data_IF_990917528742
#
_entry.id   IF_990917528742
#
_cell.length_a   1.000
_cell.length_b   1.000
_cell.length_c   1.000
_cell.angle_alpha   90.00
_cell.angle_beta   90.00
_cell.angle_gamma   90.00
#
_symmetry.space_group_name_H-M   'P 1'
#
loop_
_entity.id
_entity.type
_entity.pdbx_description
1 polymer ?
#
# COMPACT_ATOMS: atom_id res chain seq x y z
N UNK A 1 10.75 -25.01 -9.32
CA UNK A 1 11.37 -23.85 -8.39
C UNK A 1 12.15 -23.81 -6.81
N UNK A 2 13.25 -23.25 -7.17
CA UNK A 2 13.95 -23.51 -5.90
C UNK A 2 13.25 -23.29 -4.81
N UNK A 3 13.00 -23.95 -3.65
CA UNK A 3 12.85 -23.68 -2.53
C UNK A 3 13.89 -22.59 -1.96
N UNK A 4 14.00 -22.23 -0.27
CA UNK A 4 14.83 -20.63 0.42
C UNK A 4 14.11 -19.32 -0.20
N UNK A 5 15.01 -18.25 -0.08
CA UNK A 5 14.67 -16.93 0.09
C UNK A 5 13.62 -16.56 -1.42
N UNK A 6 12.81 -16.01 -1.12
CA UNK A 6 11.61 -16.55 -2.43
C UNK A 6 11.41 -14.56 -2.77
N UNK A 7 12.06 -14.10 -2.27
CA UNK A 7 11.64 -12.05 -2.81
C UNK A 7 10.41 -11.96 -3.67
N UNK A 8 10.18 -12.38 -4.99
CA UNK A 8 9.63 -12.18 -5.84
C UNK A 8 8.52 -12.73 -5.78
N UNK A 9 7.96 -13.82 -5.23
CA UNK A 9 6.97 -14.08 -4.70
C UNK A 9 6.03 -14.40 -3.80
N UNK A 10 7.10 -14.89 -2.51
CA UNK A 10 6.46 -14.33 -1.35
C UNK A 10 6.67 -13.18 -0.48
N UNK A 11 7.29 -12.23 -1.11
CA UNK A 11 7.81 -10.59 -0.65
C UNK A 11 9.08 -10.77 0.13
N UNK A 12 9.65 -9.51 0.07
CA UNK A 12 10.97 -9.22 0.51
C UNK A 12 11.44 -9.88 1.78
N UNK A 13 12.63 -10.37 2.07
CA UNK A 13 12.77 -11.99 3.17
C UNK A 13 11.83 -12.74 3.36
N UNK A 14 10.89 -13.26 2.91
CA UNK A 14 9.99 -14.20 2.99
C UNK A 14 10.62 -15.56 2.00
N UNK A 15 10.44 -17.00 2.34
CA UNK A 15 11.19 -17.74 1.61
C UNK A 15 10.02 -19.35 1.66
N UNK A 16 10.20 -19.60 0.31
CA UNK A 16 9.80 -20.57 -0.26
C UNK A 16 9.83 -21.85 0.37
N UNK A 17 9.36 -22.68 1.67
CA UNK A 17 9.74 -23.55 2.41
C UNK A 17 8.60 -24.45 2.33
N UNK A 18 9.18 -25.79 2.99
CA UNK A 18 8.01 -26.99 2.78
C UNK A 18 8.23 -28.00 4.68
N UNK A 19 7.16 -28.19 5.42
CA UNK A 19 7.48 -28.54 6.32
C UNK A 19 7.56 -30.32 6.52
N UNK A 20 8.85 -30.91 6.96
CA UNK A 20 9.79 -31.21 6.66
C UNK A 20 10.23 -31.93 5.34
N UNK A 21 11.00 -31.16 5.04
CA UNK A 21 11.26 -31.49 3.38
C UNK A 21 12.92 -31.41 3.88
N UNK A 22 13.47 -32.72 3.92
CA UNK A 22 14.98 -32.92 3.87
C UNK A 22 16.50 -32.41 3.02
N UNK A 23 15.83 -30.94 2.35
CA UNK A 23 16.38 -30.72 0.75
C UNK A 23 16.47 -29.70 0.85
N UNK A 24 15.29 -28.50 1.55
CA UNK A 24 14.79 -27.35 1.69
C UNK A 24 16.29 -26.21 2.35
N UNK A 25 16.40 -25.48 1.67
CA UNK A 25 17.65 -24.43 2.16
C UNK A 25 17.74 -24.24 3.87
N UNK A 26 18.84 -23.71 4.18
CA UNK A 26 18.85 -23.70 6.27
C UNK A 26 17.95 -22.10 6.11
N UNK A 27 17.69 -21.26 5.77
CA UNK A 27 16.25 -20.20 5.73
C UNK A 27 15.00 -21.08 6.24
N UNK A 28 15.06 -22.16 5.72
CA UNK A 28 13.64 -23.20 6.08
C UNK A 28 13.88 -23.82 7.28
N UNK A 29 15.01 -24.18 8.06
CA UNK A 29 15.19 -25.06 9.31
C UNK A 29 14.69 -24.91 10.43
N UNK A 30 14.35 -23.74 10.36
CA UNK A 30 13.49 -23.09 11.59
C UNK A 30 12.09 -22.70 11.79
N UNK A 31 11.56 -22.75 10.72
CA UNK A 31 10.11 -22.24 10.62
C UNK A 31 9.16 -23.19 11.25
N UNK A 32 8.56 -23.40 12.09
CA UNK A 32 7.41 -24.17 12.69
C UNK A 32 5.82 -23.58 11.86
N UNK A 33 6.09 -22.65 11.46
CA UNK A 33 3.93 -22.09 11.39
C UNK A 33 3.67 -22.36 9.95
N UNK A 34 3.87 -23.76 9.63
CA UNK A 34 3.38 -23.98 8.34
C UNK A 34 2.05 -24.42 8.32
N UNK A 35 1.52 -23.89 7.40
CA UNK A 35 -0.66 -23.98 7.14
C UNK A 35 -0.53 -25.51 6.36
N UNK A 36 0.34 -25.50 5.43
CA UNK A 36 0.34 -27.50 4.22
C UNK A 36 1.55 -27.60 4.37
N UNK A 37 1.52 -28.82 3.29
CA UNK A 37 2.48 -30.23 3.51
C UNK A 37 3.03 -29.71 1.87
N UNK A 38 2.91 -28.57 1.70
CA UNK A 38 3.36 -28.20 -0.12
C UNK A 38 4.43 -26.78 0.10
N UNK A 39 5.05 -26.34 -0.70
CA UNK A 39 6.38 -25.29 -0.50
C UNK A 39 5.25 -23.97 -0.28
N UNK A 40 5.14 -23.52 0.56
CA UNK A 40 4.51 -22.60 1.07
C UNK A 40 5.46 -20.81 1.44
N UNK A 41 4.64 -19.86 0.73
CA UNK A 41 5.79 -18.26 1.38
C UNK A 41 5.96 -18.68 3.12
N UNK A 42 6.53 -18.67 3.75
CA UNK A 42 6.62 -18.28 5.24
C UNK A 42 7.51 -17.18 5.29
N UNK A 43 7.72 -16.67 7.01
CA UNK A 43 8.50 -15.77 7.08
C UNK A 43 9.57 -16.61 7.76
N UNK A 44 11.33 -16.83 7.21
CA UNK A 44 11.87 -17.66 7.52
C UNK A 44 12.24 -16.76 8.80
N UNK A 45 12.35 -18.04 9.93
CA UNK A 45 12.75 -17.12 11.50
C UNK A 45 14.55 -17.42 11.63
N UNK A 46 15.35 -17.07 10.51
CA UNK A 46 16.59 -16.81 10.23
C UNK A 46 17.22 -15.89 9.82
N UNK A 47 17.71 -15.09 10.84
CA UNK A 47 18.22 -14.23 10.32
C UNK A 47 19.16 -13.68 9.12
N UNK A 48 19.10 -12.33 9.14
CA UNK A 48 19.51 -12.01 8.15
C UNK A 48 20.63 -12.21 7.64
N UNK A 49 21.74 -13.03 7.28
CA UNK A 49 23.07 -13.65 6.89
C UNK A 49 23.93 -12.48 6.76
N UNK A 50 24.57 -11.79 6.99
CA UNK A 50 25.28 -10.83 6.82
C UNK A 50 25.86 -11.16 5.37
N UNK A 51 26.53 -9.74 4.79
CA UNK A 51 27.04 -9.76 3.66
C UNK A 51 28.83 -10.05 3.90
N UNK A 52 28.90 -11.03 3.40
CA UNK A 52 30.54 -11.43 3.60
C UNK A 52 31.08 -11.97 4.56
N UNK A 53 29.61 -13.00 4.78
CA UNK A 53 30.09 -13.54 5.63
C UNK A 53 31.06 -14.72 6.29
N UNK A 54 31.55 -14.56 7.46
CA UNK A 54 32.87 -15.34 7.55
C UNK A 54 34.05 -14.73 7.24
N UNK A 55 33.67 -13.37 6.38
CA UNK A 55 35.37 -12.69 5.82
C UNK A 55 35.32 -12.15 6.94
N UNK A 56 36.93 -11.59 6.76
CA UNK A 56 38.02 -10.38 7.89
C UNK A 56 37.19 -8.98 7.32
N UNK A 57 36.31 -8.46 8.20
CA UNK A 57 35.79 -7.00 7.90
C UNK A 57 36.49 -5.80 8.29
N UNK A 58 37.19 -6.68 9.06
CA UNK A 58 38.65 -5.23 9.94
C UNK A 58 39.04 -4.11 8.51
N UNK A 59 39.46 -4.80 7.87
CA UNK A 59 40.53 -3.87 7.09
C UNK A 59 39.01 -2.93 6.14
N UNK A 60 37.78 -3.21 6.34
CA UNK A 60 36.62 -2.44 4.85
C UNK A 60 36.00 -1.69 6.28
N UNK A 61 35.87 -2.36 7.42
CA UNK A 61 34.90 -1.32 8.41
C UNK A 61 36.12 0.00 9.15
N UNK A 62 36.98 -1.21 9.49
CA UNK A 62 38.25 -0.20 10.53
C UNK A 62 37.37 -0.08 11.91
N UNK A 63 36.65 -0.12 12.37
CA UNK A 63 36.02 -0.32 13.59
C UNK A 63 34.74 -1.09 13.69
N UNK A 64 34.50 -1.35 15.07
CA UNK A 64 33.52 -2.63 15.74
C UNK A 64 32.38 -2.19 15.75
N UNK A 65 31.54 -3.04 15.35
CA UNK A 65 30.17 -2.00 14.89
C UNK A 65 29.56 -2.12 13.64
N UNK A 66 28.29 -1.53 13.32
CA UNK A 66 27.57 -1.31 12.26
C UNK A 66 28.36 -0.96 11.01
N UNK A 67 27.91 -1.96 9.92
CA UNK A 67 29.21 -1.87 8.94
C UNK A 67 28.40 -2.03 7.54
N UNK A 68 28.42 -0.91 6.30
CA UNK A 68 27.40 -1.19 5.22
C UNK A 68 28.35 -1.85 4.67
N UNK A 69 29.56 -2.30 4.45
CA UNK A 69 30.25 -3.32 4.03
C UNK A 69 29.89 -5.25 4.38
N UNK A 70 28.97 -5.10 5.21
CA UNK A 70 28.28 -6.07 6.16
C UNK A 70 26.73 -6.33 5.95
N UNK A 71 26.68 -5.26 5.03
CA UNK A 71 25.06 -5.50 4.61
C UNK A 71 24.10 -4.89 5.52
N UNK A 72 22.83 -4.00 5.13
CA UNK A 72 22.06 -3.38 5.75
C UNK A 72 21.75 -3.78 7.54
N UNK A 73 21.96 -3.21 8.61
CA UNK A 73 21.61 -3.47 9.91
C UNK A 73 22.61 -4.53 10.28
N UNK A 74 23.46 -4.69 9.91
CA UNK A 74 24.85 -5.71 10.03
C UNK A 74 25.68 -5.12 10.45
N UNK A 75 26.53 -6.03 11.21
CA UNK A 75 28.01 -5.33 11.77
C UNK A 75 29.18 -6.38 11.85
N UNK A 76 30.18 -5.71 11.91
CA UNK A 76 31.70 -6.30 11.77
C UNK A 76 32.13 -6.12 13.61
N UNK A 77 32.02 -7.57 14.15
CA UNK A 77 32.02 -8.02 15.54
C UNK A 77 33.24 -9.12 16.09
N UNK A 78 33.54 -8.88 16.69
CA UNK A 78 34.39 -10.14 16.91
C UNK A 78 34.36 -10.84 18.30
N UNK A 79 34.27 -12.08 18.56
CA UNK A 79 33.80 -13.03 19.70
C UNK A 79 34.49 -12.75 20.54
N UNK A 80 34.25 -12.33 21.91
CA UNK A 80 34.91 -12.03 22.68
C UNK A 80 35.40 -11.02 23.29
N UNK A 81 35.33 -10.00 22.06
CA UNK A 81 36.02 -7.93 22.34
C UNK A 81 35.30 -8.03 23.07
N UNK A 82 36.32 -7.40 24.00
CA UNK A 82 35.69 -6.11 25.35
C UNK A 82 35.90 -4.52 24.39
N UNK A 83 36.47 -4.23 23.76
CA UNK A 83 36.32 -3.02 22.76
C UNK A 83 34.95 -3.25 21.97
N UNK A 84 34.39 -4.01 21.54
CA UNK A 84 33.43 -4.10 21.05
C UNK A 84 32.27 -3.38 21.02
N UNK A 85 31.11 -2.68 20.33
CA UNK A 85 30.43 -2.01 20.89
C UNK A 85 29.02 -3.24 21.12
N UNK A 86 28.28 -2.37 21.82
CA UNK A 86 26.99 -3.42 22.81
C UNK A 86 25.92 -3.92 21.55
N UNK A 87 25.60 -3.49 20.37
CA UNK A 87 25.31 -4.46 19.46
C UNK A 87 25.90 -5.83 19.00
N UNK A 88 27.36 -5.90 19.32
CA UNK A 88 28.23 -6.95 18.89
C UNK A 88 27.76 -8.16 20.59
N UNK A 89 27.58 -7.40 21.47
CA UNK A 89 27.04 -8.09 22.69
C UNK A 89 25.55 -8.70 22.54
N UNK A 90 25.60 -10.03 22.69
CA UNK A 90 24.71 -11.19 22.66
C UNK A 90 24.77 -12.30 22.01
N UNK A 91 25.52 -11.31 20.97
CA UNK A 91 25.55 -12.58 19.71
C UNK A 91 26.07 -14.06 20.31
N UNK A 92 25.47 -15.28 19.92
CA UNK A 92 24.97 -16.23 19.83
C UNK A 92 25.80 -16.75 19.08
N UNK A 93 25.52 -16.52 17.43
CA UNK A 93 25.80 -17.18 16.83
C UNK A 93 27.31 -16.42 15.37
N UNK A 94 28.63 -17.17 15.66
CA UNK A 94 29.58 -16.58 15.34
C UNK A 94 30.28 -17.79 13.75
N UNK A 95 30.40 -17.06 13.13
CA UNK A 95 30.99 -17.55 12.26
C UNK A 95 32.32 -17.71 11.91
N UNK A 96 32.83 -17.16 12.81
CA UNK A 96 34.21 -17.28 13.37
C UNK A 96 35.10 -16.81 14.74
N UNK A 97 35.81 -17.10 15.31
CA UNK A 97 36.11 -16.51 16.21
C UNK A 97 37.63 -15.71 16.31
N UNK A 98 38.58 -15.95 14.84
CA UNK A 98 39.64 -15.23 14.68
C UNK A 98 39.86 -14.04 14.57
N UNK A 99 38.61 -13.51 13.54
CA UNK A 99 38.48 -12.20 13.16
C UNK A 99 37.42 -11.35 13.51
N UNK A 100 37.07 -9.97 12.99
CA UNK A 100 36.10 -9.22 13.01
C UNK A 100 35.62 -10.10 12.06
N UNK A 101 33.88 -10.35 11.98
CA UNK A 101 33.58 -10.97 11.04
C UNK A 101 32.03 -10.26 10.89
N UNK A 102 31.68 -10.18 9.75
CA UNK A 102 30.02 -9.70 9.80
C UNK A 102 28.81 -11.04 10.30
N UNK A 103 28.32 -10.20 11.04
CA UNK A 103 27.23 -10.47 12.16
C UNK A 103 26.02 -9.99 12.02
N UNK A 104 24.89 -10.69 12.33
CA UNK A 104 23.58 -10.24 12.70
C UNK A 104 23.45 -9.87 13.80
N UNK A 105 23.13 -8.90 14.65
CA UNK A 105 23.59 -8.13 15.80
C UNK A 105 22.04 -8.58 16.53
N UNK A 106 22.42 -8.91 17.90
CA UNK A 106 20.99 -9.94 18.76
C UNK A 106 20.07 -9.14 18.66
N UNK A 107 20.10 -7.78 18.75
CA UNK A 107 18.89 -7.00 19.46
C UNK A 107 18.65 -5.96 18.69
N UNK A 108 17.64 -5.02 18.04
CA UNK A 108 17.03 -3.60 17.81
C UNK A 108 17.49 -2.72 19.25
N UNK A 109 18.97 -2.35 19.23
CA UNK A 109 19.49 -1.78 20.40
C UNK A 109 18.12 -0.55 20.69
N UNK A 110 17.59 -0.84 22.47
CA UNK A 110 16.82 0.10 22.65
C UNK A 110 16.95 1.25 22.55
N UNK A 111 16.22 2.62 22.04
CA UNK A 111 16.72 3.68 21.92
C UNK A 111 15.98 4.06 23.87
N UNK A 112 17.36 4.81 24.55
CA UNK A 112 17.00 5.30 25.66
C UNK A 112 16.30 6.49 25.53
N UNK A 113 15.49 6.07 26.79
CA UNK A 113 14.44 7.53 27.00
C UNK A 113 13.65 7.45 26.18
N UNK A 114 13.10 6.62 25.67
CA UNK A 114 12.06 6.53 24.54
C UNK A 114 10.46 7.58 25.23
N UNK A 115 10.28 8.18 24.96
CA UNK A 115 8.95 9.23 25.31
C UNK A 115 9.63 10.35 25.98
N UNK A 116 10.75 10.37 26.39
CA UNK A 116 11.13 11.44 27.14
C UNK A 116 11.40 12.66 26.52
N UNK A 117 11.33 13.52 27.15
CA UNK A 117 11.66 14.98 26.52
C UNK A 117 13.35 15.10 26.25
N UNK A 118 14.15 14.77 25.30
CA UNK A 118 15.53 14.64 25.45
C UNK A 118 16.15 16.08 25.18
N UNK A 119 15.37 17.31 24.88
CA UNK A 119 16.39 18.54 24.61
C UNK A 119 17.08 18.86 25.36
N UNK A 120 16.86 19.28 27.05
CA UNK A 120 17.76 19.79 27.46
C UNK A 120 18.67 19.13 27.71
N UNK A 121 18.58 17.00 27.65
CA UNK A 121 19.71 16.26 27.89
C UNK A 121 20.64 16.36 26.93
N UNK A 122 20.34 16.91 25.57
CA UNK A 122 20.74 16.34 24.32
C UNK A 122 21.70 17.88 23.79
N UNK A 123 21.40 19.26 24.62
CA UNK A 123 21.86 20.36 24.10
C UNK A 123 20.90 20.56 22.51
N UNK A 124 19.81 20.51 22.50
CA UNK A 124 19.32 20.43 21.11
C UNK A 124 19.16 19.28 19.95
N UNK A 125 18.71 19.64 18.86
CA UNK A 125 18.29 18.50 18.05
C UNK A 125 19.54 17.53 17.33
N UNK A 126 18.90 16.34 17.13
CA UNK A 126 20.05 15.34 16.63
C UNK A 126 20.81 14.34 17.48
N UNK A 127 21.91 13.95 16.75
CA UNK A 127 22.71 12.62 17.38
C UNK A 127 22.65 13.51 19.14
N UNK A 128 21.80 12.13 19.87
CA UNK A 128 22.16 12.17 20.95
C UNK A 128 22.85 11.04 21.65
N UNK A 129 23.82 10.94 22.38
CA UNK A 129 24.37 9.90 23.34
C UNK A 129 23.45 9.19 24.59
N UNK A 130 23.00 10.45 25.25
CA UNK A 130 21.50 10.05 26.02
C UNK A 130 20.81 9.37 25.71
N UNK A 131 20.38 9.69 24.56
CA UNK A 131 18.84 8.89 23.11
C UNK A 131 19.58 7.05 23.47
N UNK A 132 21.01 6.91 23.27
CA UNK A 132 22.02 5.61 23.11
C UNK A 132 22.83 5.98 21.89
N UNK A 133 23.70 4.98 22.10
CA UNK A 133 24.31 5.53 20.70
C UNK A 133 23.70 5.06 19.42
N UNK A 134 24.24 6.00 18.85
CA UNK A 134 23.70 5.76 17.31
C UNK A 134 22.63 6.55 16.98
N UNK A 135 22.01 7.03 18.39
CA UNK A 135 20.14 7.83 18.31
C UNK A 135 20.13 9.30 18.40
N UNK A 136 18.99 9.40 18.13
CA UNK A 136 19.01 11.17 17.71
C UNK A 136 17.72 11.72 18.74
N UNK A 137 18.08 12.70 18.96
CA UNK A 137 16.93 13.55 19.55
C UNK A 137 16.09 14.33 18.74
N UNK A 138 14.97 14.35 18.30
CA UNK A 138 13.81 14.98 17.46
C UNK A 138 12.66 15.13 17.73
N UNK A 139 12.17 16.24 16.80
CA UNK A 139 10.71 16.74 16.98
C UNK A 139 10.08 16.30 15.58
N UNK A 140 8.49 16.33 16.27
CA UNK A 140 7.99 15.65 15.16
C UNK A 140 7.51 17.36 14.24
N UNK A 141 7.41 17.01 13.02
CA UNK A 141 7.11 18.57 12.21
C UNK A 141 7.69 19.42 12.22
N UNK A 142 9.19 19.55 13.25
CA UNK A 142 10.11 20.45 13.30
C UNK A 142 10.92 20.79 11.74
N UNK A 143 10.84 21.71 10.80
CA UNK A 143 11.12 22.22 9.38
C UNK A 143 12.54 22.33 10.04
N UNK A 144 13.14 22.66 10.90
CA UNK A 144 14.96 22.42 11.14
C UNK A 144 15.46 21.66 11.32
N UNK A 145 14.75 20.35 11.06
CA UNK A 145 15.51 19.10 11.14
C UNK A 145 16.86 18.83 10.56
N UNK A 146 18.06 18.08 11.61
CA UNK A 146 19.13 17.90 10.88
C UNK A 146 19.09 16.51 10.37
N UNK A 147 19.60 16.24 9.40
CA UNK A 147 19.30 14.85 8.27
C UNK A 147 19.32 13.49 8.71
N UNK A 148 19.69 13.34 9.83
CA UNK A 148 19.59 12.21 11.00
C UNK A 148 18.20 12.19 11.49
N UNK A 149 17.28 13.38 11.68
CA UNK A 149 15.96 13.69 11.91
C UNK A 149 14.65 13.75 10.70
N UNK A 150 15.08 13.89 9.67
CA UNK A 150 14.13 13.92 8.17
C UNK A 150 13.56 12.77 8.07
N UNK A 151 14.12 11.39 8.06
CA UNK A 151 13.65 10.43 7.52
C UNK A 151 13.17 9.43 8.84
N UNK A 152 12.81 9.87 10.20
CA UNK A 152 12.43 9.04 11.16
C UNK A 152 10.56 8.97 10.81
N UNK A 153 10.58 8.22 10.71
CA UNK A 153 8.99 7.92 10.58
C UNK A 153 7.81 7.53 11.79
N UNK A 154 8.73 7.38 13.35
CA UNK A 154 7.96 7.14 14.13
C UNK A 154 8.06 7.98 15.45
N UNK A 155 7.57 8.62 16.09
CA UNK A 155 7.56 9.61 17.27
C UNK A 155 6.93 9.10 18.37
N UNK A 156 7.37 8.75 19.71
CA UNK A 156 6.63 8.81 20.91
C UNK A 156 5.99 10.10 21.18
N UNK A 157 6.61 11.18 20.95
CA UNK A 157 5.69 12.32 21.07
C UNK A 157 5.59 13.30 20.27
N UNK A 158 4.57 14.22 20.22
CA UNK A 158 4.72 15.26 18.94
C UNK A 158 4.69 16.30 19.57
N UNK A 159 4.84 16.79 20.85
CA UNK A 159 4.81 18.04 22.01
C UNK A 159 6.02 18.21 21.57
N UNK A 160 6.84 17.20 22.11
CA UNK A 160 8.19 17.52 22.63
C UNK A 160 9.26 16.69 21.67
N UNK A 161 10.96 16.99 21.80
CA UNK A 161 12.12 16.00 21.13
C UNK A 161 11.76 14.91 21.90
N UNK A 162 11.76 13.83 21.28
CA UNK A 162 11.96 12.36 21.31
C UNK A 162 13.18 11.78 20.91
N UNK A 163 13.89 11.06 21.65
CA UNK A 163 14.63 9.81 21.52
C UNK A 163 14.01 9.01 20.30
N UNK A 164 15.01 8.77 19.32
CA UNK A 164 14.61 8.29 18.08
C UNK A 164 16.07 7.81 17.13
N UNK A 165 15.44 6.31 16.62
CA UNK A 165 16.57 5.85 15.38
C UNK A 165 16.31 6.25 14.39
N UNK A 166 17.31 6.98 14.27
CA UNK A 166 17.81 7.88 12.87
C UNK A 166 17.78 7.06 11.67
N UNK A 167 17.65 7.40 10.66
CA UNK A 167 17.47 6.89 9.31
C UNK A 167 18.81 7.37 8.47
N UNK A 168 19.98 6.54 7.99
CA UNK A 168 20.71 7.42 7.39
C UNK A 168 21.05 7.17 6.06
N UNK A 169 20.55 8.63 5.36
CA UNK A 169 21.23 8.73 4.04
C UNK A 169 22.70 9.22 3.72
N UNK A 170 23.87 8.37 4.28
CA UNK A 170 25.46 9.72 3.57
C UNK A 170 25.29 10.14 2.36
N UNK A 171 25.54 11.41 2.56
CA UNK A 171 25.04 12.07 1.19
C UNK A 171 26.86 11.97 0.19
N UNK A 172 27.78 11.09 0.98
CA UNK A 172 28.98 11.17 0.54
C UNK A 172 29.24 10.15 -0.67
N UNK A 173 28.16 9.22 -1.18
CA UNK A 173 28.30 8.36 -2.20
C UNK A 173 27.79 8.13 -3.52
N UNK A 174 27.03 9.50 -3.68
CA UNK A 174 27.21 9.87 -5.48
C UNK A 174 28.21 9.47 -6.31
N UNK A 175 28.35 8.33 -7.36
CA UNK A 175 29.19 8.28 -8.10
C UNK A 175 28.98 9.33 -9.19
N UNK A 176 30.64 9.70 -9.54
CA UNK A 176 30.76 10.83 -10.88
C UNK A 176 30.35 10.40 -11.87
N UNK A 177 29.00 11.27 -12.91
CA UNK A 177 28.21 10.74 -13.97
C UNK A 177 29.60 9.97 -15.32
N UNK A 178 29.34 8.79 -15.30
CA UNK A 178 29.68 8.20 -16.54
C UNK A 178 29.17 8.55 -18.00
N UNK A 179 29.47 9.14 -18.49
CA UNK A 179 29.41 8.36 -19.92
C UNK A 179 28.78 8.60 -20.54
N UNK A 180 28.11 8.95 -21.71
CA UNK A 180 27.25 8.98 -22.85
C UNK A 180 26.75 7.94 -23.76
N UNK A 181 26.03 7.23 -24.35
CA UNK A 181 25.75 6.73 -25.47
C UNK A 181 24.01 6.37 -25.10
N UNK A 182 22.90 6.45 -26.08
CA UNK A 182 21.79 6.21 -26.28
C UNK A 182 21.89 4.95 -26.76
N UNK A 183 21.00 4.15 -26.52
CA UNK A 183 20.28 3.33 -27.32
C UNK A 183 19.06 2.44 -26.33
N UNK A 184 18.29 2.32 -26.78
CA UNK A 184 16.78 1.63 -26.38
C UNK A 184 16.15 1.96 -24.75
N UNK A 185 15.29 2.73 -24.67
CA UNK A 185 14.21 2.77 -23.34
C UNK A 185 13.83 1.02 -22.85
N UNK A 186 13.55 0.54 -22.26
CA UNK A 186 13.04 -0.90 -22.11
C UNK A 186 11.48 -0.57 -22.39
N UNK A 187 11.36 -1.48 -22.72
CA UNK A 187 9.24 -1.21 -23.06
C UNK A 187 8.45 -1.49 -22.44
N UNK A 188 8.83 -1.50 -20.79
CA UNK A 188 8.01 -2.01 -19.65
C UNK A 188 8.94 -1.74 -18.46
N UNK A 189 8.38 -1.02 -17.61
CA UNK A 189 9.08 -0.79 -16.21
C UNK A 189 8.70 -1.66 -15.21
N UNK A 190 9.55 -1.93 -14.32
CA UNK A 190 9.13 -2.70 -12.84
C UNK A 190 8.12 -2.21 -12.46
N UNK A 191 6.89 -3.11 -11.30
CA UNK A 191 5.82 -2.20 -10.72
C UNK A 191 6.57 -1.20 -10.05
N UNK A 192 5.87 0.14 -9.96
CA UNK A 192 6.30 1.20 -9.16
C UNK A 192 7.44 2.04 -9.82
N UNK A 193 7.72 1.98 -11.02
CA UNK A 193 8.77 2.60 -11.84
C UNK A 193 7.95 3.03 -13.31
N UNK A 194 8.25 4.13 -13.51
CA UNK A 194 7.63 4.87 -14.82
C UNK A 194 9.01 5.19 -15.83
N UNK A 195 8.55 4.99 -17.38
CA UNK A 195 10.04 5.31 -18.05
C UNK A 195 10.19 6.80 -17.80
N UNK A 196 11.17 7.34 -17.75
CA UNK A 196 11.68 8.48 -17.71
C UNK A 196 13.01 8.40 -18.44
N UNK A 197 13.17 9.83 -18.51
CA UNK A 197 15.01 10.11 -19.55
C UNK A 197 16.14 9.58 -19.19
N UNK A 198 15.96 8.85 -18.43
CA UNK A 198 17.42 7.80 -17.61
C UNK A 198 17.26 6.54 -17.48
N UNK A 199 15.86 5.86 -18.47
CA UNK A 199 15.01 4.65 -17.63
C UNK A 199 14.07 4.14 -16.56
N UNK A 200 13.79 3.60 -16.50
CA UNK A 200 13.00 2.88 -15.43
C UNK A 200 13.26 4.28 -14.30
N UNK A 201 12.37 4.82 -13.26
CA UNK A 201 12.61 5.84 -12.28
C UNK A 201 11.22 5.79 -11.40
N UNK A 202 12.10 5.94 -9.92
CA UNK A 202 11.20 5.17 -8.68
C UNK A 202 9.84 6.22 -9.05
N UNK A 203 9.06 5.88 -8.34
CA UNK A 203 7.83 6.45 -8.85
C UNK A 203 7.22 7.80 -7.80
N UNK A 204 7.58 9.03 -8.59
CA UNK A 204 8.22 10.33 -7.84
C UNK A 204 6.44 11.22 -7.23
N UNK A 205 5.42 10.29 -7.56
CA UNK A 205 4.06 11.04 -6.50
C UNK A 205 2.83 10.07 -7.30
N UNK A 206 1.54 10.98 -7.66
CA UNK A 206 0.65 10.24 -7.56
C UNK A 206 0.78 10.95 -9.59
N UNK A 207 0.42 9.72 -9.89
CA UNK A 207 0.19 9.83 -11.69
C UNK A 207 -1.09 10.32 -12.34
N UNK A 208 -1.19 10.77 -13.28
CA UNK A 208 -2.56 11.15 -14.09
C UNK A 208 -2.67 9.78 -14.31
N UNK A 209 -4.03 9.14 -14.34
CA UNK A 209 -4.51 7.57 -14.52
C UNK A 209 -5.58 7.97 -15.20
N UNK A 210 -6.03 6.59 -16.34
CA UNK A 210 -7.45 6.60 -16.89
C UNK A 210 -7.28 5.24 -16.64
N UNK A 211 -8.75 5.20 -16.08
CA UNK A 211 -9.44 3.51 -16.56
C UNK A 211 -11.20 3.64 -16.29
N UNK A 212 -11.60 2.67 -16.72
CA UNK A 212 -13.02 2.41 -16.57
C UNK A 212 -13.62 1.55 -14.97
N UNK A 213 -14.98 2.44 -14.55
CA UNK A 213 -15.41 1.71 -13.55
C UNK A 213 -17.16 1.85 -14.34
N UNK A 214 -17.77 0.86 -12.76
CA UNK A 214 -18.95 0.55 -13.68
C UNK A 214 -20.08 0.98 -12.41
N UNK A 215 -21.36 1.45 -12.51
CA UNK A 215 -22.19 1.42 -11.12
C UNK A 215 -23.61 0.74 -11.63
N UNK A 216 -24.32 0.06 -10.99
CA UNK A 216 -25.54 -0.15 -11.12
C UNK A 216 -26.66 0.84 -10.70
N UNK A 217 -27.51 1.57 -11.71
CA UNK A 217 -28.33 2.43 -11.35
C UNK A 217 -29.85 2.11 -11.87
N UNK A 218 -30.51 2.57 -11.25
CA UNK A 218 -31.90 3.12 -11.59
C UNK A 218 -31.85 4.49 -13.06
N UNK A 219 -33.02 4.59 -14.10
CA UNK A 219 -33.31 5.29 -14.92
C UNK A 219 -32.82 7.08 -14.64
N UNK A 220 -33.38 7.17 -13.60
CA UNK A 220 -33.10 8.84 -13.00
C UNK A 220 -32.05 9.14 -12.35
N UNK A 221 -31.24 7.98 -11.87
CA UNK A 221 -30.04 8.87 -11.72
C UNK A 221 -29.22 9.52 -11.91
N UNK A 222 -28.22 10.68 -11.65
CA UNK A 222 -27.28 11.20 -11.93
C UNK A 222 -26.16 10.80 -11.04
N UNK A 223 -24.91 11.04 -12.07
CA UNK A 223 -23.65 10.63 -11.44
C UNK A 223 -23.15 11.91 -11.20
N UNK A 224 -23.53 13.20 -10.88
CA UNK A 224 -22.18 14.49 -10.74
C UNK A 224 -22.27 14.36 -9.00
N UNK A 225 -22.49 13.24 -8.51
CA UNK A 225 -22.46 13.68 -6.90
C UNK A 225 -21.35 12.22 -6.37
N UNK A 226 -21.59 12.25 -5.34
CA UNK A 226 -20.59 11.64 -4.22
C UNK A 226 -20.97 9.87 -4.63
N UNK A 227 -19.99 8.94 -4.64
CA UNK A 227 -20.24 7.67 -5.60
C UNK A 227 -19.34 6.70 -5.25
N UNK A 228 -19.60 5.29 -5.25
CA UNK A 228 -19.34 4.14 -5.19
C UNK A 228 -19.15 3.79 -6.61
N UNK A 229 -18.24 2.94 -6.94
CA UNK A 229 -18.39 2.14 -8.32
C UNK A 229 -17.01 1.13 -7.84
N UNK A 230 -17.29 0.06 -9.57
CA UNK A 230 -17.02 -1.16 -9.01
C UNK A 230 -16.06 -1.34 -10.28
N UNK A 231 -14.98 -2.27 -10.26
CA UNK A 231 -14.23 -2.97 -11.58
C UNK A 231 -15.73 -3.95 -12.20
N UNK A 232 -15.30 -4.47 -13.31
CA UNK A 232 -16.28 -5.14 -14.51
C UNK A 232 -16.86 -6.19 -12.90
N UNK A 233 -15.56 -6.75 -13.21
CA UNK A 233 -15.88 -8.27 -11.72
C UNK A 233 -16.48 -8.01 -10.55
N UNK A 234 -16.36 -6.67 -9.50
CA UNK A 234 -17.00 -6.34 -8.94
C UNK A 234 -18.31 -5.83 -9.11
N UNK A 235 -18.66 -5.54 -10.30
CA UNK A 235 -20.43 -4.95 -10.62
C UNK A 235 -21.17 -6.02 -10.87
N UNK A 236 -20.71 -7.45 -11.74
CA UNK A 236 -21.13 -8.37 -12.00
C UNK A 236 -21.85 -9.48 -11.21
N UNK A 237 -20.74 -9.27 -9.75
CA UNK A 237 -20.58 -9.59 -8.46
C UNK A 237 -21.98 -9.24 -7.71
N UNK A 238 -21.78 -7.78 -7.52
CA UNK A 238 -22.75 -7.04 -6.79
C UNK A 238 -24.75 -7.36 -7.53
N UNK A 239 -24.19 -7.09 -9.09
CA UNK A 239 -25.77 -7.36 -9.80
C UNK A 239 -26.09 -8.97 -9.49
N UNK A 240 -25.53 -9.59 -9.84
CA UNK A 240 -26.05 -11.36 -9.05
C UNK A 240 -26.09 -11.26 -8.23
N UNK A 241 -25.48 -10.60 -6.58
CA UNK A 241 -26.00 -11.13 -5.35
C UNK A 241 -27.14 -10.50 -4.74
N UNK A 242 -26.77 -9.07 -5.29
CA UNK A 242 -27.68 -8.13 -4.37
C UNK A 242 -29.09 -7.28 -5.32
N UNK A 243 -28.94 -7.17 -6.06
CA UNK A 243 -29.64 -6.77 -7.36
C UNK A 243 -30.77 -7.91 -7.98
N UNK A 244 -30.22 -8.64 -8.61
CA UNK A 244 -31.17 -10.23 -9.44
C UNK A 244 -32.11 -10.38 -8.08
N UNK A 245 -33.50 -10.35 -8.49
CA UNK A 245 -34.65 -11.08 -7.72
C UNK A 245 -35.80 -10.03 -8.61
N UNK A 246 -36.67 -11.09 -7.82
CA UNK A 246 -38.19 -10.66 -8.64
C UNK A 246 -39.47 -9.97 -7.49
N UNK A 247 -39.06 -8.25 -7.67
CA UNK A 247 -38.65 -7.69 -8.50
C UNK A 247 -37.26 -7.26 -8.45
N UNK A 248 -35.74 -6.61 -8.99
CA UNK A 248 -34.62 -6.31 -8.86
C UNK A 248 -34.65 -5.31 -7.58
N UNK A 249 -33.64 -5.63 -7.27
CA UNK A 249 -33.82 -4.85 -5.65
C UNK A 249 -33.32 -3.28 -5.59
N UNK A 250 -34.24 -2.62 -5.07
CA UNK A 250 -32.93 -0.88 -5.26
C UNK A 250 -34.16 -0.56 -6.58
N UNK A 251 -35.23 -0.96 -7.60
CA UNK A 251 -35.31 -0.94 -9.13
C UNK A 251 -33.98 -0.47 -10.13
N UNK A 252 -33.19 -0.92 -9.57
CA UNK A 252 -32.06 -1.28 -10.73
C UNK A 252 -32.14 -1.51 -12.11
N UNK A 253 -32.01 -1.46 -13.00
CA UNK A 253 -32.39 -1.23 -14.08
C UNK A 253 -31.49 -1.66 -15.20
N UNK A 254 -30.18 -1.21 -15.29
CA UNK A 254 -29.19 -0.63 -16.17
C UNK A 254 -27.81 -0.65 -15.04
N UNK A 255 -26.70 -0.84 -15.76
CA UNK A 255 -25.18 -1.02 -15.48
C UNK A 255 -24.69 0.52 -16.75
N UNK A 256 -24.43 1.01 -15.93
CA UNK A 256 -23.30 2.54 -16.86
C UNK A 256 -22.14 2.30 -16.20
N UNK A 257 -21.32 2.40 -17.37
CA UNK A 257 -19.67 2.38 -17.88
C UNK A 257 -18.91 4.21 -17.76
N UNK A 258 -18.56 4.53 -16.87
CA UNK A 258 -17.74 5.74 -16.67
C UNK A 258 -16.33 5.23 -16.95
N UNK A 259 -15.66 6.03 -17.54
CA UNK A 259 -14.07 7.08 -18.28
C UNK A 259 -14.07 7.83 -17.25
N UNK A 260 -12.70 7.17 -16.14
CA UNK A 260 -12.72 7.86 -15.10
C UNK A 260 -11.01 8.64 -15.21
N UNK A 261 -10.36 9.69 -15.35
CA UNK A 261 -9.18 10.12 -15.40
C UNK A 261 -8.99 10.92 -13.87
N UNK A 262 -7.87 10.46 -13.24
CA UNK A 262 -7.45 11.02 -11.97
C UNK A 262 -6.17 11.11 -12.04
N UNK A 263 -5.98 12.26 -10.81
CA UNK A 263 -4.40 11.96 -9.90
C UNK A 263 -4.83 12.27 -8.48
N UNK A 264 -4.28 11.71 -7.54
CA UNK A 264 -4.68 11.89 -6.08
C UNK A 264 -3.54 12.69 -6.01
N UNK A 265 -3.75 13.49 -4.59
CA UNK A 265 -2.79 13.67 -4.35
C UNK A 265 -1.97 13.66 -3.40
N UNK A 266 -0.47 14.55 -3.44
CA UNK A 266 0.56 14.16 -3.49
C UNK A 266 0.91 13.77 -1.56
N UNK A 267 -0.01 14.24 -0.89
CA UNK A 267 -0.66 13.97 0.49
C UNK A 267 -0.97 12.41 0.63
N UNK A 268 -2.00 11.99 0.04
CA UNK A 268 -2.60 10.71 -0.46
C UNK A 268 -1.89 9.79 -0.90
N UNK A 269 -0.56 10.22 -1.79
CA UNK A 269 0.22 9.19 -1.71
C UNK A 269 1.49 9.02 -1.04
N UNK A 270 1.42 10.63 -0.32
CA UNK A 270 3.00 10.30 0.55
C UNK A 270 2.56 9.05 1.72
N UNK A 271 1.02 9.32 2.28
CA UNK A 271 0.69 8.36 3.23
C UNK A 271 0.75 6.93 3.14
N UNK A 272 -0.34 6.53 1.69
CA UNK A 272 0.21 5.33 1.45
C UNK A 272 0.22 4.68 0.58
N UNK A 273 1.49 5.21 0.48
CA UNK A 273 2.36 5.01 -1.20
C UNK A 273 2.01 4.20 -2.21
N UNK A 274 0.76 4.28 -2.65
CA UNK A 274 -0.17 3.93 -3.70
C UNK A 274 -0.81 4.97 -4.34
N UNK A 275 -1.37 5.11 -5.44
CA UNK A 275 -1.76 5.81 -6.30
C UNK A 275 -3.15 6.06 -5.78
N UNK A 276 -4.23 5.14 -5.04
CA UNK A 276 -5.40 5.46 -4.67
C UNK A 276 -5.05 5.37 -3.12
N UNK A 277 -6.69 6.02 -2.58
CA UNK A 277 -6.58 6.05 -0.81
C UNK A 277 -7.37 5.17 -0.59
N UNK A 278 -7.05 4.64 0.37
CA UNK A 278 -8.31 3.73 1.15
C UNK A 278 -9.85 4.06 0.89
N UNK A 279 -10.52 3.15 0.58
CA UNK A 279 -12.19 3.53 0.08
C UNK A 279 -12.82 4.24 1.19
N UNK A 280 -13.64 5.28 1.02
CA UNK A 280 -14.93 5.89 1.82
C UNK A 280 -16.22 5.57 1.05
N UNK A 281 -16.72 5.01 2.16
CA UNK A 281 -17.89 4.48 1.97
C UNK A 281 -19.12 5.31 1.58
N UNK A 282 -20.19 5.48 0.78
CA UNK A 282 -21.20 6.47 0.63
C UNK A 282 -22.31 5.99 0.89
N UNK A 283 -23.37 6.61 1.30
CA UNK A 283 -24.64 6.19 0.97
C UNK A 283 -25.78 7.30 0.99
N UNK A 284 -26.37 7.15 0.11
CA UNK A 284 -27.32 8.29 0.31
C UNK A 284 -26.69 9.70 -0.39
N UNK A 285 -25.44 9.45 -0.99
CA UNK A 285 -24.33 10.66 -1.16
C UNK A 285 -23.45 11.34 0.06
N UNK A 286 -23.46 10.41 0.72
CA UNK A 286 -22.88 11.01 2.47
C UNK A 286 -21.90 10.04 2.75
N UNK A 287 -20.96 10.68 2.86
CA UNK A 287 -19.55 9.28 3.21
C UNK A 287 -19.79 9.13 5.08
N UNK A 288 -20.12 7.83 4.82
CA UNK A 288 -20.59 6.89 6.10
C UNK A 288 -19.07 6.35 6.94
N UNK A 289 -17.80 6.41 6.35
CA UNK A 289 -16.42 6.01 6.40
C UNK A 289 -16.40 7.19 7.96
N UNK A 290 -15.69 6.49 9.06
CA UNK A 290 -15.10 7.50 10.69
C UNK A 290 -14.15 8.26 10.07
N UNK A 291 -13.29 7.87 8.94
CA UNK A 291 -12.12 8.89 8.56
C UNK A 291 -12.27 10.19 7.49
N UNK A 292 -14.27 10.14 7.12
CA UNK A 292 -14.18 11.35 6.15
C UNK A 292 -13.66 12.52 6.23
N UNK A 293 -14.42 13.18 7.11
CA UNK A 293 -13.98 14.59 7.40
C UNK A 293 -12.12 14.42 7.61
N UNK A 294 -11.19 13.80 8.22
CA UNK A 294 -10.22 13.90 8.45
C UNK A 294 -8.99 13.44 6.96
N UNK A 295 -9.76 12.73 6.24
CA UNK A 295 -9.37 12.49 5.14
C UNK A 295 -9.41 13.38 3.92
N UNK A 296 -10.66 14.04 3.97
CA UNK A 296 -10.76 15.45 2.94
C UNK A 296 -9.57 16.74 3.32
N UNK A 297 -9.88 16.60 4.99
CA UNK A 297 -8.75 18.02 5.33
C UNK A 297 -7.55 17.63 4.85
N UNK A 298 -7.17 15.97 5.48
CA UNK A 298 -5.48 16.25 5.45
C UNK A 298 -4.73 15.57 3.91
N UNK A 299 -5.67 15.07 3.24
CA UNK A 299 -5.23 14.64 1.92
C UNK A 299 -6.29 14.70 0.64
N UNK A 300 -7.07 15.87 1.11
CA UNK A 300 -8.07 16.06 0.03
C UNK A 300 -8.92 15.13 -0.52
N UNK A 301 -9.62 15.05 -1.32
CA UNK A 301 -10.95 14.54 -1.86
C UNK A 301 -10.45 13.36 -2.94
N UNK A 302 -9.64 12.26 -2.52
CA UNK A 302 -8.44 11.74 -3.26
C UNK A 302 -9.58 10.24 -3.59
N UNK A 303 -9.38 9.89 -4.61
CA UNK A 303 -10.30 8.92 -5.16
C UNK A 303 -9.20 7.52 -4.25
N UNK A 304 -10.56 6.99 -3.66
CA UNK A 304 -10.16 5.45 -2.62
C UNK A 304 -10.67 4.08 -3.17
N UNK A 305 -9.50 3.23 -3.21
CA UNK A 305 -9.76 2.20 -3.69
C UNK A 305 -10.13 0.61 -2.53
N UNK A 306 -10.50 -0.04 -2.53
CA UNK A 306 -10.30 -1.42 -1.98
C UNK A 306 -10.65 -2.25 -2.93
N UNK A 307 -9.67 -3.84 -2.53
CA UNK A 307 -9.91 -5.32 -2.58
C UNK A 307 -10.97 -5.57 -2.15
N UNK A 308 -11.90 -6.20 -2.72
CA UNK A 308 -13.18 -6.95 -2.67
C UNK A 308 -12.60 -8.56 -1.80
N UNK A 309 -12.68 -9.09 -0.86
CA UNK A 309 -11.69 -10.22 -0.37
C UNK A 309 -12.14 -11.50 -1.00
N UNK A 310 -11.28 -12.62 -1.09
CA UNK A 310 -11.33 -13.83 -2.10
C UNK A 310 -12.56 -14.75 -1.30
N UNK A 311 -14.05 -15.22 -2.02
CA UNK A 311 -14.75 -15.86 -1.71
C UNK A 311 -16.01 -15.34 -2.64
N UNK A 312 -15.88 -14.73 -3.81
CA UNK A 312 -16.78 -14.30 -4.71
C UNK A 312 -16.66 -15.28 -5.98
N UNK A 313 -18.01 -15.20 -6.79
CA UNK A 313 -17.94 -15.76 -8.17
C UNK A 313 -17.26 -15.26 -9.22
N UNK A 314 -16.62 -16.55 -9.61
CA UNK A 314 -15.37 -15.92 -10.54
C UNK A 314 -15.64 -15.19 -12.01
N UNK A 315 -16.06 -13.85 -12.19
CA UNK A 315 -16.52 -13.34 -13.63
C UNK A 315 -16.00 -13.47 -14.32
N UNK A 316 -14.67 -12.94 -14.36
CA UNK A 316 -13.28 -13.30 -15.73
C UNK A 316 -11.92 -14.30 -15.14
N UNK A 317 -11.96 -14.66 -14.45
CA UNK A 317 -10.73 -16.11 -14.95
C UNK A 317 -11.21 -17.15 -13.68
N UNK A 318 -11.20 -18.29 -14.30
CA UNK A 318 -11.60 -19.78 -13.77
C UNK A 318 -10.46 -19.79 -12.51
N UNK A 319 -9.14 -18.87 -12.43
CA UNK A 319 -8.43 -19.38 -11.31
C UNK A 319 -8.74 -18.23 -10.43
N UNK A 320 -10.09 -17.25 -10.71
CA UNK A 320 -10.12 -16.19 -9.41
C UNK A 320 -9.18 -14.93 -9.57
N UNK A 321 -8.53 -14.48 -10.21
CA UNK A 321 -7.35 -13.58 -9.92
C UNK A 321 -7.56 -12.70 -10.99
N UNK A 322 -8.78 -12.47 -10.52
CA UNK A 322 -9.14 -11.00 -10.67
C UNK A 322 -10.03 -10.34 -9.84
N UNK A 323 -8.77 -8.98 -9.15
CA UNK A 323 -9.54 -8.57 -7.97
C UNK A 323 -10.86 -8.02 -8.54
N UNK A 324 -11.51 -8.14 -7.16
CA UNK A 324 -13.05 -7.07 -7.47
C UNK A 324 -12.78 -5.77 -7.03
N UNK A 325 -12.53 -4.93 -7.65
CA UNK A 325 -11.65 -3.49 -6.87
C UNK A 325 -13.38 -2.99 -6.99
N UNK A 326 -13.64 -2.01 -5.51
CA UNK A 326 -14.53 -0.88 -5.40
C UNK A 326 -13.76 0.36 -4.41
N UNK A 327 -14.09 1.49 -5.67
CA UNK A 327 -14.35 2.81 -6.06
C UNK A 327 -14.87 3.77 -5.21
N UNK A 328 -13.96 4.75 -4.33
CA UNK A 328 -15.18 6.09 -4.02
C UNK A 328 -14.24 7.12 -4.73
N UNK A 329 -15.48 8.06 -5.08
CA UNK A 329 -15.21 9.13 -5.82
C UNK A 329 -16.08 10.35 -4.86
N UNK A 330 -15.19 11.26 -4.38
CA UNK A 330 -15.77 12.46 -3.29
C UNK A 330 -15.99 13.33 -4.35
N UNK A 331 -17.57 13.60 -4.37
CA UNK A 331 -17.80 14.78 -5.18
C UNK A 331 -18.06 15.86 -4.03
N UNK A 332 -19.05 16.78 -4.50
CA UNK A 332 -18.91 18.20 -3.97
C UNK A 332 -20.09 17.89 -2.32
N UNK A 333 -19.54 18.59 -1.14
CA UNK A 333 -20.22 18.42 0.13
C UNK A 333 -20.49 16.49 0.63
N UNK A 334 -19.43 15.91 0.65
CA UNK A 334 -19.17 14.64 0.89
C UNK A 334 -19.69 14.28 2.35
N UNK A 335 -19.91 15.41 3.24
CA UNK A 335 -20.31 15.09 4.61
C UNK A 335 -22.11 15.15 4.86
N UNK A 336 -22.81 15.70 3.47
CA UNK A 336 -24.29 15.32 3.92
C UNK A 336 -25.21 14.64 2.68
N UNK A 337 -26.40 14.14 3.00
CA UNK A 337 -26.75 13.32 1.97
C UNK A 337 -27.07 13.99 0.99
N UNK A 338 -27.73 13.47 -0.04
CA UNK A 338 -28.11 14.20 -1.38
C UNK A 338 -28.93 15.47 -1.40
N UNK A 339 -29.98 15.14 -0.73
CA UNK A 339 -31.01 16.24 -0.33
C UNK A 339 -30.67 17.34 0.78
N UNK A 340 -29.83 17.55 1.51
CA UNK A 340 -29.86 18.09 2.92
C UNK A 340 -28.35 19.19 2.00
N UNK A 341 -27.68 19.04 1.20
CA UNK A 341 -26.40 19.94 0.81
C UNK A 341 -26.81 21.27 0.83
N UNK A 342 -26.67 22.03 1.45
CA UNK A 342 -26.29 23.00 1.46
C UNK A 342 -25.30 23.89 0.66
N UNK A 343 -25.09 25.36 0.22
CA UNK A 343 -24.57 26.41 -0.27
C UNK A 343 -23.24 26.27 0.66
N UNK A 344 -23.51 26.15 2.20
CA UNK A 344 -22.42 26.58 2.64
C UNK A 344 -21.58 25.54 2.65
N UNK A 345 -22.20 24.01 2.57
CA UNK A 345 -21.47 22.92 2.57
C UNK A 345 -20.85 22.73 1.03
N UNK A 346 -21.14 23.21 0.04
CA UNK A 346 -20.65 23.07 -1.32
C UNK A 346 -19.41 24.27 -1.20
N UNK A 347 -19.62 24.95 -0.63
CA UNK A 347 -18.26 25.86 -0.49
C UNK A 347 -17.36 25.50 0.24
N UNK A 348 -17.66 24.99 1.55
CA UNK A 348 -16.57 24.68 2.28
C UNK A 348 -15.95 23.33 1.83
N UNK A 349 -17.07 22.06 1.47
CA UNK A 349 -16.28 21.13 1.17
C UNK A 349 -16.82 20.68 -0.63
N UNK A 350 -16.19 21.17 -1.39
CA UNK A 350 -15.92 21.59 -3.07
C UNK A 350 -16.02 19.95 -3.75
N UNK A 351 -15.31 18.78 -3.33
CA UNK A 351 -15.11 18.35 -4.02
C UNK A 351 -13.70 17.77 -4.43
N UNK A 352 -13.45 16.16 -5.12
CA UNK A 352 -12.52 16.33 -5.99
C UNK A 352 -12.84 16.18 -7.43
N UNK A 353 -14.24 16.31 -8.09
CA UNK A 353 -14.76 16.42 -9.31
C UNK A 353 -13.83 17.81 -9.87
N UNK A 354 -13.30 17.54 -11.01
CA UNK A 354 -12.62 18.79 -12.15
C UNK A 354 -13.11 18.40 -13.15
N UNK A 355 -12.24 19.39 -14.47
CA UNK A 355 -12.27 18.69 -15.94
C UNK A 355 -11.10 18.26 -15.95
N UNK A 356 -9.94 18.59 -15.77
CA UNK A 356 -8.39 18.38 -15.60
C UNK A 356 -7.98 18.09 -14.32
N UNK A 357 -7.92 17.05 -13.70
CA UNK A 357 -7.40 16.08 -12.73
C UNK A 357 -5.92 16.63 -12.52
N UNK A 358 -5.09 17.38 -11.53
CA UNK A 358 -4.13 17.70 -11.77
C UNK A 358 -3.66 17.02 -10.21
N UNK A 359 -4.55 16.81 -8.84
CA UNK A 359 -3.63 16.01 -8.17
C UNK A 359 -3.81 17.59 -6.51
N UNK A 360 -4.80 18.74 -6.97
CA UNK A 360 -4.61 19.58 -5.73
C UNK A 360 -5.82 18.76 -4.87
N UNK A 361 -6.16 19.44 -3.54
CA UNK A 361 -7.28 18.89 -2.91
C UNK A 361 -8.34 18.80 -3.38
N UNK A 362 -8.79 20.06 -4.24
CA UNK A 362 -9.99 19.79 -4.99
C UNK A 362 -10.18 18.90 -6.38
N UNK A 363 -8.61 18.69 -6.60
CA UNK A 363 -9.66 18.32 -8.22
C UNK A 363 -8.08 16.85 -8.44
N UNK A 364 -8.97 16.03 -7.84
CA UNK A 364 -8.67 14.74 -8.07
C UNK A 364 -8.96 13.67 -9.22
N UNK A 365 -10.05 13.89 -9.81
CA UNK A 365 -10.98 13.00 -10.40
C UNK A 365 -12.09 13.87 -11.66
N UNK A 366 -11.85 13.42 -12.75
CA UNK A 366 -12.86 13.32 -13.89
C UNK A 366 -13.64 12.45 -14.29
N UNK A 367 -14.68 12.72 -14.52
CA UNK A 367 -15.52 11.58 -15.31
C UNK A 367 -16.62 11.83 -16.61
N UNK A 368 -16.31 10.76 -17.51
CA UNK A 368 -17.11 11.01 -18.37
C UNK A 368 -17.98 9.45 -18.99
N UNK A 369 -19.09 9.77 -19.38
CA UNK A 369 -19.84 8.68 -19.69
C UNK A 369 -19.41 7.95 -20.58
N UNK A 370 -19.13 6.45 -20.82
CA UNK A 370 -18.70 5.70 -21.39
C UNK A 370 -19.48 4.27 -21.86
N UNK A 371 -20.96 4.84 -21.98
CA UNK A 371 -21.94 4.14 -22.48
C UNK A 371 -22.83 3.53 -21.09
N UNK A 372 -23.62 2.25 -21.26
CA UNK A 372 -24.69 1.89 -20.46
C UNK A 372 -25.05 0.85 -21.03
N UNK A 373 -25.23 -0.24 -20.22
CA UNK A 373 -26.56 -1.87 -21.15
C UNK A 373 -27.44 -1.53 -19.87
N UNK A 374 -28.86 -2.29 -20.31
CA UNK A 374 -30.19 -2.61 -19.66
C UNK A 374 -29.63 -3.94 -18.73
N UNK A 375 -29.94 -4.25 -17.77
CA UNK A 375 -30.26 -5.41 -17.14
C UNK A 375 -31.25 -6.65 -18.15
N UNK A 376 -32.02 -6.13 -18.61
CA UNK A 376 -33.09 -6.43 -19.50
C UNK A 376 -31.55 -7.22 -21.05
N UNK A 377 -31.33 -6.39 -21.61
CA UNK A 377 -29.95 -6.85 -22.87
C UNK A 377 -28.91 -7.56 -21.98
N UNK A 378 -28.62 -7.77 -20.83
CA UNK A 378 -27.39 -8.55 -20.67
C UNK A 378 -28.45 -9.94 -20.10
N UNK A 379 -29.22 -9.84 -19.69
CA UNK A 379 -29.88 -10.90 -19.17
C UNK A 379 -30.60 -11.71 -20.50
N UNK A 380 -30.75 -11.20 -21.82
CA UNK A 380 -31.70 -11.55 -22.58
C UNK A 380 -33.05 -11.52 -21.98
N UNK A 381 -33.50 -10.68 -21.55
CA UNK A 381 -35.23 -10.95 -21.12
C UNK A 381 -35.62 -10.40 -21.90
N UNK A 382 -37.09 -11.08 -22.21
CA UNK A 382 -38.03 -10.54 -23.31
C UNK A 382 -38.56 -9.62 -22.45
N UNK A 383 -38.88 -8.39 -22.95
CA UNK A 383 -39.79 -7.09 -22.68
C UNK A 383 -40.39 -6.64 -23.25
N UNK A 384 -41.38 -8.08 -23.88
CA UNK A 384 -42.69 -7.83 -23.86
C UNK A 384 -43.82 -7.43 -22.74
N UNK A 385 -43.25 -8.00 -21.81
CA UNK A 385 -43.92 -8.18 -20.43
C UNK A 385 -43.23 -7.10 -19.68
N UNK A 386 -44.33 -6.27 -18.72
CA UNK A 386 -43.40 -5.68 -18.08
C UNK A 386 -42.40 -6.68 -16.96
N UNK A 387 -41.08 -6.28 -16.21
CA UNK A 387 -40.27 -7.11 -15.28
C UNK A 387 -41.33 -7.55 -13.95
N UNK A 388 -42.43 -6.77 -13.73
CA UNK A 388 -43.39 -7.02 -12.39
C UNK A 388 -44.56 -8.01 -13.02
N UNK A 389 -44.88 -8.00 -14.08
CA UNK A 389 -45.39 -9.00 -15.38
C UNK A 389 -44.67 -10.68 -15.14
N UNK A 390 -43.81 -10.06 -15.53
CA UNK A 390 -42.51 -11.41 -15.86
C UNK A 390 -42.10 -12.03 -14.39
N UNK A 391 -41.80 -11.18 -13.55
CA UNK A 391 -41.96 -12.04 -11.84
C UNK A 391 -43.20 -12.61 -11.29
N UNK A 392 -44.39 -12.24 -11.57
CA UNK A 392 -45.92 -12.78 -11.26
C UNK A 392 -45.95 -13.89 -11.71
N UNK A 393 -45.54 -14.48 -12.97
CA UNK A 393 -45.47 -15.71 -13.79
C UNK A 393 -44.38 -16.75 -13.04
N UNK A 394 -44.07 -16.20 -12.14
CA UNK A 394 -43.15 -17.61 -11.28
C UNK A 394 -40.99 -17.62 -12.03
N UNK A 395 -41.12 -16.68 -13.08
CA UNK A 395 -40.13 -16.82 -13.41
C UNK A 395 -38.91 -16.10 -12.43
N UNK A 396 -38.02 -16.56 -12.99
CA UNK A 396 -36.56 -15.98 -11.90
C UNK A 396 -35.36 -15.34 -13.43
N UNK A 397 -34.85 -13.85 -12.69
CA UNK A 397 -33.64 -14.08 -13.39
C UNK A 397 -32.43 -14.51 -13.32
N UNK A 398 -32.58 -14.77 -12.12
CA UNK A 398 -31.35 -16.09 -11.30
C UNK A 398 -31.45 -16.56 -10.56
N UNK A 399 -31.49 -17.75 -10.64
CA UNK A 399 -31.52 -18.82 -9.52
C UNK A 399 -29.96 -19.45 -8.70
N UNK A 400 -29.49 -18.99 -7.50
CA UNK A 400 -28.44 -19.18 -7.13
C UNK A 400 -28.38 -20.71 -6.64
N UNK A 401 -28.92 -21.55 -6.88
CA UNK A 401 -28.79 -22.88 -6.85
C UNK A 401 -28.57 -23.45 -7.97
N UNK A 402 -28.79 -22.82 -8.82
CA UNK A 402 -28.52 -23.36 -10.44
C UNK A 402 -27.34 -22.47 -11.21
N UNK A 403 -27.83 -21.47 -10.65
CA UNK A 403 -26.31 -20.53 -11.45
C UNK A 403 -26.75 -19.84 -12.69
N UNK A 404 -27.64 -19.87 -12.55
CA UNK A 404 -28.69 -19.42 -13.88
C UNK A 404 -30.11 -19.09 -13.74
N UNK A 405 -30.56 -18.07 -14.91
CA UNK A 405 -31.86 -17.50 -15.11
C UNK A 405 -32.78 -18.76 -15.71
#
# INVERSE_FOLDING_TARGET
>A
MGSGICDKFCGRGNACCRKGAINDPHECAHVTDFWTSHHECVQPVVKVKANHYAQDCWDRCKIGGDCAWCGFGQACCRKNSTLDPPECKGVVDWPTDRHHTCITPVHDVPVKHEGQDCYDYCEGNGRCNWCGRGMACCKYGDIYTTDECRAVVYFSSREHHVCVKPSFKDPASLPEPIGKSPDKLPSECPQGYSPGPMGCELDDGPRLQTFYVYRALKEEDNLTSNFDAMSMSGILYHVQTAVLGCPRTGEISRIKRLKVTMKNTPEAYRTFKTQFAPLLAYRNEQCISPSCQQSFQSRGYAVGCLVQERGQPCYLKEDCSSDSLHYSFPGPCPLSAAGAKTEECLAQYPGGLCDEPNGTHNCTFHVEDAGTVTLDELSGRNTSQSLQDWCAAGNLEWDPARDRG
#
